data_IF_027675491722
#
_entry.id   IF_027675491722
#
_cell.length_a   1.000
_cell.length_b   1.000
_cell.length_c   1.000
_cell.angle_alpha   90.00
_cell.angle_beta   90.00
_cell.angle_gamma   90.00
#
_symmetry.space_group_name_H-M   'P 1'
#
loop_
_entity.id
_entity.type
_entity.pdbx_description
1 polymer ?
#
# COMPACT_ATOMS: atom_id res chain seq x y z
N UNK A 1 -12.95 -3.70 25.48
CA UNK A 1 -11.83 -5.16 25.20
C UNK A 1 -12.05 -5.30 23.92
N UNK A 2 -13.25 -5.17 22.49
CA UNK A 2 -12.25 -5.45 21.40
C UNK A 2 -11.42 -4.34 20.46
N UNK A 3 -11.51 -3.33 21.42
CA UNK A 3 -10.74 -2.02 20.85
C UNK A 3 -9.19 -2.64 20.88
N UNK A 4 -8.59 -3.29 21.50
CA UNK A 4 -7.16 -3.83 21.67
C UNK A 4 -6.89 -5.03 20.61
N UNK A 5 -7.47 -5.91 20.17
CA UNK A 5 -7.33 -6.89 18.56
C UNK A 5 -7.45 -5.47 17.28
N UNK A 6 -8.21 -4.43 17.34
CA UNK A 6 -8.69 -3.93 15.71
C UNK A 6 -7.25 -3.79 15.16
N UNK A 7 -6.01 -2.93 16.03
CA UNK A 7 -4.85 -2.52 15.48
C UNK A 7 -4.06 -3.98 14.86
N UNK A 8 -4.06 -4.84 15.54
CA UNK A 8 -3.13 -5.92 15.33
C UNK A 8 -4.04 -6.91 14.25
N UNK A 9 -5.29 -7.15 13.79
CA UNK A 9 -5.82 -7.65 13.15
C UNK A 9 -5.59 -7.00 12.01
N UNK A 10 -5.88 -5.30 12.22
CA UNK A 10 -5.08 -4.20 10.99
C UNK A 10 -4.17 -4.92 10.28
N UNK A 11 -2.99 -4.96 11.10
CA UNK A 11 -1.74 -5.15 10.45
C UNK A 11 -1.60 -6.54 9.33
N UNK A 12 -2.37 -7.52 10.37
CA UNK A 12 -2.04 -8.78 9.64
C UNK A 12 -2.95 -8.62 8.32
N UNK A 13 -3.87 -8.07 8.56
CA UNK A 13 -5.17 -8.06 6.77
C UNK A 13 -4.03 -7.03 6.39
N UNK A 14 -3.79 -6.02 6.54
CA UNK A 14 -2.76 -4.86 5.38
C UNK A 14 -1.60 -6.18 5.05
N UNK A 15 -1.14 -6.92 5.85
CA UNK A 15 -0.16 -7.55 5.40
C UNK A 15 -0.18 -9.46 4.53
N UNK A 16 -1.33 -9.40 4.61
CA UNK A 16 -2.07 -10.23 3.29
C UNK A 16 -1.92 -9.44 2.14
N UNK A 17 -2.00 -7.91 1.65
CA UNK A 17 -2.31 -7.68 0.86
C UNK A 17 -1.05 -7.94 -0.21
N UNK A 18 0.16 -8.21 0.47
CA UNK A 18 1.45 -8.42 -0.32
C UNK A 18 1.44 -9.68 -0.82
N UNK A 19 0.49 -10.62 -0.10
CA UNK A 19 1.02 -12.57 -0.71
C UNK A 19 -0.34 -12.24 -1.52
N UNK A 20 -1.62 -11.25 -1.26
CA UNK A 20 -2.92 -11.36 -2.38
C UNK A 20 -2.16 -10.69 -4.16
N UNK A 21 -0.72 -10.12 -3.59
CA UNK A 21 -0.06 -9.45 -4.88
C UNK A 21 0.53 -11.21 -5.08
N UNK A 22 1.36 -11.65 -4.90
CA UNK A 22 2.01 -12.97 -5.18
C UNK A 22 0.87 -13.93 -5.49
N UNK A 23 0.21 -14.72 -5.37
CA UNK A 23 -1.13 -15.13 -5.53
C UNK A 23 -1.64 -14.95 -7.06
N UNK A 24 -1.88 -13.57 -7.25
CA UNK A 24 -2.63 -12.92 -8.35
C UNK A 24 -1.66 -12.88 -9.71
N UNK A 25 -0.78 -12.23 -9.52
CA UNK A 25 0.48 -12.27 -10.47
C UNK A 25 0.97 -13.39 -11.73
N UNK A 26 0.55 -14.80 -10.87
CA UNK A 26 1.31 -15.61 -11.96
C UNK A 26 -0.06 -16.08 -12.99
N UNK A 27 -1.25 -15.39 -12.49
CA UNK A 27 -2.44 -15.77 -13.68
C UNK A 27 -2.91 -14.55 -14.16
N UNK A 28 -2.76 -12.89 -14.19
CA UNK A 28 -3.14 -12.03 -14.17
C UNK A 28 -2.19 -10.49 -14.39
N UNK A 29 -2.43 -10.42 -15.90
CA UNK A 29 -1.60 -9.28 -15.82
C UNK A 29 -1.66 -7.65 -14.62
N UNK A 30 -0.99 -7.18 -14.03
CA UNK A 30 -1.24 -6.24 -13.16
C UNK A 30 -2.22 -5.53 -13.56
N UNK A 31 -2.37 -4.17 -14.41
CA UNK A 31 -3.39 -3.26 -14.77
C UNK A 31 -4.34 -3.70 -14.75
N UNK A 32 -4.83 -5.12 -15.53
CA UNK A 32 -6.01 -5.67 -15.84
C UNK A 32 -6.56 -5.87 -14.50
N UNK A 33 -5.76 -6.69 -13.81
CA UNK A 33 -6.43 -7.12 -12.05
C UNK A 33 -6.56 -6.17 -11.78
N UNK A 34 -5.68 -4.93 -11.15
CA UNK A 34 -6.19 -3.61 -10.96
C UNK A 34 -7.26 -3.16 -11.63
N UNK A 35 -8.04 -3.31 -12.92
CA UNK A 35 -8.49 -2.45 -13.29
C UNK A 35 -10.26 -3.05 -12.81
N UNK A 36 -10.27 -4.41 -12.80
CA UNK A 36 -11.25 -5.04 -12.64
C UNK A 36 -11.38 -4.84 -10.70
N UNK A 37 -10.25 -4.89 -10.07
CA UNK A 37 -10.57 -5.08 -8.44
C UNK A 37 -10.99 -3.79 -8.46
N UNK A 38 -10.33 -2.68 -8.77
CA UNK A 38 -11.16 -1.14 -8.53
C UNK A 38 -12.52 -0.44 -9.16
N UNK A 39 -12.98 -1.02 -10.42
CA UNK A 39 -14.23 -1.40 -10.29
C UNK A 39 -15.21 -1.64 -9.81
N UNK A 40 -14.94 -3.01 -9.00
CA UNK A 40 -15.13 -3.73 -8.32
C UNK A 40 -15.86 -2.68 -7.02
N UNK A 41 -14.68 -2.29 -6.30
CA UNK A 41 -14.83 -1.81 -5.34
C UNK A 41 -15.40 -0.20 -5.01
N UNK A 42 -14.86 0.81 -6.60
CA UNK A 42 -16.19 1.42 -6.86
C UNK A 42 -17.50 1.33 -6.77
N UNK A 43 -17.99 0.33 -7.33
CA UNK A 43 -19.42 -0.06 -7.21
C UNK A 43 -20.04 -0.40 -5.87
N UNK A 44 -18.92 -0.60 -5.07
CA UNK A 44 -19.54 -0.91 -3.84
C UNK A 44 -19.53 0.21 -2.96
N UNK A 45 -18.03 0.72 -3.26
CA UNK A 45 -18.45 2.04 -2.49
C UNK A 45 -19.33 3.37 -2.97
N UNK A 46 -19.81 3.09 -4.30
CA UNK A 46 -21.09 3.66 -5.20
C UNK A 46 -21.73 3.58 -3.92
N UNK A 47 -22.30 2.33 -4.71
CA UNK A 47 -23.97 1.90 -3.98
C UNK A 47 -23.79 1.98 -2.35
N UNK A 48 -22.34 1.93 -1.62
CA UNK A 48 -22.87 2.44 -0.12
C UNK A 48 -23.02 3.98 0.60
N UNK A 49 -22.32 4.91 -1.05
CA UNK A 49 -22.37 6.15 -0.58
C UNK A 49 -24.02 6.21 -0.81
N UNK A 50 -24.39 5.96 -2.00
CA UNK A 50 -26.03 6.75 -2.36
C UNK A 50 -26.85 5.85 -1.20
N UNK A 51 -26.35 4.53 -0.90
CA UNK A 51 -27.30 4.30 0.56
C UNK A 51 -27.48 4.94 1.98
N UNK A 52 -26.52 5.24 1.98
CA UNK A 52 -25.91 6.20 3.17
C UNK A 52 -26.03 7.89 2.57
N UNK A 53 -26.84 8.36 1.64
CA UNK A 53 -27.01 9.87 1.08
C UNK A 53 -25.99 10.83 1.46
N UNK A 54 -25.17 10.32 1.31
CA UNK A 54 -23.47 10.86 1.36
C UNK A 54 -23.61 11.77 0.38
N UNK A 55 -22.55 13.07 0.78
CA UNK A 55 -22.43 14.40 0.22
C UNK A 55 -21.47 14.19 -1.17
N UNK A 56 -21.41 14.08 -2.09
CA UNK A 56 -20.47 13.69 -3.60
C UNK A 56 -19.60 15.36 -3.40
N UNK A 57 -18.46 14.78 -3.26
CA UNK A 57 -17.40 15.79 -3.61
C UNK A 57 -17.69 16.55 -5.26
N UNK A 58 -17.43 17.81 -5.11
CA UNK A 58 -17.69 18.89 -6.19
C UNK A 58 -16.72 19.73 -6.61
N UNK A 59 -16.69 19.80 -7.69
CA UNK A 59 -15.57 21.20 -8.40
C UNK A 59 -13.92 20.67 -7.80
N UNK A 60 -13.12 21.88 -7.36
CA UNK A 60 -11.65 21.42 -6.55
C UNK A 60 -11.38 20.31 -5.20
N UNK A 61 -12.56 19.82 -4.95
CA UNK A 61 -12.60 18.80 -4.29
C UNK A 61 -12.93 17.04 -4.44
N UNK A 62 -13.90 17.35 -5.91
CA UNK A 62 -13.71 15.97 -6.45
C UNK A 62 -12.03 15.99 -7.26
N UNK A 63 -11.65 16.88 -7.86
CA UNK A 63 -10.46 16.74 -8.55
C UNK A 63 -9.01 16.25 -7.48
N UNK A 64 -9.52 17.35 -6.41
CA UNK A 64 -8.33 16.48 -5.06
C UNK A 64 -8.09 14.78 -4.65
N UNK A 65 -9.77 15.03 -4.45
CA UNK A 65 -9.89 12.98 -3.84
C UNK A 65 -9.75 12.23 -5.37
N UNK A 66 -10.01 12.45 -6.80
CA UNK A 66 -9.46 11.95 -8.10
C UNK A 66 -7.91 11.63 -7.96
N UNK A 67 -6.92 13.16 -7.58
CA UNK A 67 -5.67 13.20 -7.91
C UNK A 67 -5.15 11.62 -6.48
N UNK A 68 -5.72 11.91 -5.68
CA UNK A 68 -5.80 11.28 -4.16
C UNK A 68 -5.44 9.49 -4.52
N UNK A 69 -6.66 9.65 -5.42
CA UNK A 69 -7.16 7.81 -5.94
C UNK A 69 -6.13 7.30 -6.92
N UNK A 70 -5.91 7.94 -7.70
CA UNK A 70 -4.96 7.62 -8.45
C UNK A 70 -3.51 7.55 -8.26
N UNK A 71 -2.64 8.25 -6.84
CA UNK A 71 -1.62 8.19 -6.40
C UNK A 71 -1.49 6.84 -5.53
N UNK A 72 -2.49 7.16 -4.66
CA UNK A 72 -3.03 6.02 -2.93
C UNK A 72 -3.25 4.44 -3.87
N UNK A 73 -4.38 4.65 -4.96
CA UNK A 73 -4.65 3.09 -5.09
C UNK A 73 -4.15 3.18 -6.78
N UNK A 74 -4.50 4.06 -7.67
CA UNK A 74 -3.84 3.63 -9.23
C UNK A 74 -2.10 2.80 -8.95
N UNK A 75 -1.40 4.11 -9.22
CA UNK A 75 0.08 4.05 -9.39
C UNK A 75 0.72 3.14 -8.29
N UNK A 76 0.25 3.45 -6.83
CA UNK A 76 0.84 2.40 -6.15
C UNK A 76 0.53 1.32 -6.40
N UNK A 77 -0.46 1.02 -6.30
CA UNK A 77 -0.37 -1.01 -6.40
C UNK A 77 -0.28 -1.10 -7.53
N UNK A 78 -0.64 -0.57 -8.56
CA UNK A 78 -0.34 -1.25 -9.72
C UNK A 78 1.41 -1.49 -10.19
N UNK A 79 1.96 -0.33 -9.40
CA UNK A 79 3.49 -0.15 -9.32
C UNK A 79 3.56 -1.34 -9.08
N UNK A 80 3.46 -1.50 -7.54
CA UNK A 80 3.89 -2.96 -6.60
C UNK A 80 3.26 -4.36 -7.22
N UNK A 81 1.98 -4.38 -7.83
CA UNK A 81 1.85 -5.25 -8.52
C UNK A 81 2.84 -6.30 -9.78
N UNK A 82 2.76 -4.55 -10.30
CA UNK A 82 3.85 -5.10 -11.75
C UNK A 82 5.07 -5.42 -10.88
N UNK A 83 5.87 -4.63 -10.22
CA UNK A 83 7.07 -5.27 -9.59
C UNK A 83 6.83 -6.68 -9.11
N UNK A 84 5.89 -7.38 -8.64
CA UNK A 84 5.68 -8.40 -7.89
C UNK A 84 5.72 -9.57 -9.25
N UNK A 85 4.80 -9.17 -9.87
CA UNK A 85 4.84 -9.85 -11.46
C UNK A 85 5.74 -9.81 -12.61
N UNK A 86 7.29 -8.94 -12.26
CA UNK A 86 8.15 -8.99 -12.61
C UNK A 86 8.83 -10.18 -11.64
N UNK A 87 9.28 -10.50 -10.66
CA UNK A 87 9.54 -11.31 -10.01
C UNK A 87 10.29 -10.64 -8.55
N UNK A 88 9.85 -9.61 -7.96
CA UNK A 88 10.92 -8.63 -7.08
C UNK A 88 9.27 -9.95 -6.29
N UNK A 89 10.18 -10.68 -5.19
CA UNK A 89 9.34 -11.06 -4.24
C UNK A 89 8.24 -10.53 -2.90
N UNK A 90 7.20 -10.99 -2.91
CA UNK A 90 6.26 -10.78 -1.72
C UNK A 90 6.94 -10.02 -0.60
N UNK A 91 7.49 -10.88 0.01
CA UNK A 91 8.18 -10.32 1.49
C UNK A 91 9.45 -8.94 1.12
N UNK A 92 9.85 -9.18 -0.12
CA UNK A 92 10.65 -8.08 -0.19
C UNK A 92 9.92 -6.30 -0.76
N UNK A 93 8.50 -7.22 -1.64
CA UNK A 93 7.23 -5.58 -1.75
C UNK A 93 7.15 -5.41 -0.61
N UNK A 94 6.94 -5.86 0.91
CA UNK A 94 6.62 -5.26 2.22
C UNK A 94 7.34 -4.84 2.86
N UNK A 95 8.88 -5.23 2.72
CA UNK A 95 10.01 -3.85 3.22
C UNK A 95 10.44 -2.93 2.32
N UNK A 96 10.02 -3.27 1.17
CA UNK A 96 10.29 -1.58 0.39
C UNK A 96 9.10 -0.74 1.00
N UNK A 97 8.05 -1.19 0.80
CA UNK A 97 6.58 -0.31 0.99
C UNK A 97 6.59 0.05 2.61
N UNK A 98 7.37 -0.72 3.39
CA UNK A 98 8.09 -0.24 5.13
C UNK A 98 8.52 1.22 5.04
N UNK A 99 9.34 1.81 3.79
CA UNK A 99 9.84 3.22 3.82
C UNK A 99 8.75 4.17 3.83
N UNK A 100 7.26 4.05 3.56
CA UNK A 100 6.32 4.86 2.97
C UNK A 100 6.45 5.77 4.27
N UNK A 101 6.09 5.46 5.51
CA UNK A 101 5.74 6.61 6.87
C UNK A 101 7.43 7.69 6.56
N UNK A 102 8.26 7.57 5.99
CA UNK A 102 9.59 8.12 5.79
C UNK A 102 9.40 9.11 5.14
N UNK A 103 9.18 8.32 3.87
CA UNK A 103 9.06 9.55 2.41
C UNK A 103 7.77 10.19 2.99
N UNK A 104 6.55 9.77 3.28
CA UNK A 104 5.56 10.66 3.98
C UNK A 104 5.71 11.73 4.56
N UNK A 105 6.85 11.67 5.77
CA UNK A 105 7.68 12.72 6.82
C UNK A 105 8.30 13.68 5.46
N UNK A 106 8.79 13.31 5.03
CA UNK A 106 10.09 14.44 4.23
C UNK A 106 8.68 14.90 2.92
N UNK A 107 8.43 14.52 2.38
CA UNK A 107 7.08 15.03 1.66
C UNK A 107 6.11 15.76 2.04
N UNK A 108 5.70 15.54 3.42
CA UNK A 108 4.90 16.32 4.29
C UNK A 108 5.96 17.77 4.80
N UNK A 109 6.90 17.76 4.82
CA UNK A 109 7.90 18.58 5.59
C UNK A 109 8.26 19.79 4.30
N UNK A 110 7.97 19.35 2.75
CA UNK A 110 8.14 20.15 1.78
C UNK A 110 6.97 20.80 1.50
N UNK A 111 5.89 19.82 1.32
CA UNK A 111 4.64 20.03 0.88
C UNK A 111 3.86 21.23 2.02
N UNK A 112 3.73 20.46 3.19
CA UNK A 112 2.99 21.22 4.35
C UNK A 112 3.82 22.33 5.42
N UNK A 113 5.09 22.35 4.70
CA UNK A 113 6.13 23.10 5.45
C UNK A 113 6.11 22.39 7.13
N UNK A 114 6.03 21.15 7.25
CA UNK A 114 6.32 20.34 8.62
C UNK A 114 7.55 20.57 9.10
N UNK A 115 8.19 20.67 10.22
CA UNK A 115 9.48 20.33 10.33
C UNK A 115 9.81 19.19 10.61
N UNK A 116 10.57 18.34 10.07
CA UNK A 116 10.99 17.34 10.56
C UNK A 116 12.04 17.50 11.63
N UNK A 117 12.33 16.50 12.76
CA UNK A 117 13.24 16.47 13.86
C UNK A 117 14.59 15.89 13.45
N UNK A 118 15.63 16.15 14.19
CA UNK A 118 16.97 15.15 13.76
C UNK A 118 16.66 13.98 13.83
N UNK A 119 15.75 13.28 15.08
CA UNK A 119 15.20 12.31 15.05
C UNK A 119 14.59 11.36 13.83
N UNK A 120 13.40 12.31 13.72
CA UNK A 120 13.17 11.46 12.09
C UNK A 120 14.04 11.52 10.86
N UNK A 121 15.43 12.74 10.74
CA UNK A 121 16.48 12.44 10.17
C UNK A 121 17.24 11.43 10.36
N UNK A 122 17.37 11.29 11.38
CA UNK A 122 18.22 9.56 11.85
C UNK A 122 17.66 8.25 10.89
N UNK A 123 16.23 8.47 11.59
CA UNK A 123 15.43 7.42 10.92
C UNK A 123 15.12 6.81 9.74
N UNK A 124 15.25 8.21 9.12
CA UNK A 124 15.13 8.35 7.83
C UNK A 124 16.70 7.64 6.93
N UNK A 125 17.89 7.59 7.39
CA UNK A 125 18.74 7.36 6.57
C UNK A 125 19.44 5.41 7.33
N UNK A 126 18.78 5.33 8.54
CA UNK A 126 18.94 4.50 9.05
C UNK A 126 17.97 3.27 8.47
N UNK A 127 16.30 3.98 8.09
CA UNK A 127 15.55 3.28 7.42
C UNK A 127 16.20 2.89 5.87
N UNK A 128 16.84 3.67 4.98
CA UNK A 128 17.16 3.60 3.71
C UNK A 128 18.49 2.86 3.52
N UNK A 129 19.38 2.80 4.68
CA UNK A 129 20.44 1.63 5.16
C UNK A 129 19.84 0.13 5.02
N UNK A 130 18.71 0.25 6.00
CA UNK A 130 18.41 -1.42 6.01
C UNK A 130 17.51 -2.20 4.82
N UNK A 131 16.98 -1.00 3.43
CA UNK A 131 15.98 -1.59 2.59
C UNK A 131 17.36 -1.68 1.62
N UNK A 132 18.70 -0.78 1.84
CA UNK A 132 19.73 -0.92 1.05
C UNK A 132 20.48 -2.73 0.87
N UNK A 133 20.62 -3.07 2.76
CA UNK A 133 20.81 -4.34 2.78
C UNK A 133 19.92 -5.13 2.82
N UNK A 134 18.75 -5.33 2.04
CA UNK A 134 17.90 -6.03 1.91
C UNK A 134 18.41 -6.13 0.34
N UNK A 135 18.47 -5.21 -0.23
CA UNK A 135 18.36 -5.14 -1.66
C UNK A 135 19.60 -5.72 -2.43
N UNK A 136 20.96 -5.30 -1.74
CA UNK A 136 22.32 -5.90 -2.15
C UNK A 136 22.55 -7.23 -2.86
N UNK A 137 22.15 -8.15 -1.61
CA UNK A 137 22.32 -9.30 -1.98
C UNK A 137 21.49 -10.17 -3.57
N UNK A 138 20.70 -9.13 -4.04
CA UNK A 138 20.20 -9.23 -5.51
C UNK A 138 21.06 -8.85 -6.41
N UNK A 139 21.55 -7.58 -6.36
CA UNK A 139 23.17 -7.06 -7.00
C UNK A 139 24.09 -7.90 -7.53
N UNK A 140 24.51 -9.29 -6.27
CA UNK A 140 25.45 -9.50 -6.03
C UNK A 140 25.85 -10.82 -6.96
N UNK A 141 24.64 -11.60 -6.65
CA UNK A 141 24.31 -13.33 -6.96
C UNK A 141 24.34 -13.40 -8.48
N UNK A 142 24.05 -12.68 -9.53
CA UNK A 142 23.97 -13.34 -10.72
C UNK A 142 22.69 -13.35 -11.67
N UNK A 143 21.44 -14.01 -10.17
CA UNK A 143 20.46 -14.05 -10.52
C UNK A 143 19.29 -13.07 -10.06
N UNK A 144 19.71 -12.01 -9.98
CA UNK A 144 19.48 -10.50 -9.42
C UNK A 144 17.79 -10.41 -9.95
N UNK A 145 17.08 -9.74 -8.48
CA UNK A 145 16.00 -9.19 -8.71
C UNK A 145 16.02 -7.89 -10.12
N UNK A 146 15.49 -7.70 -10.90
CA UNK A 146 15.35 -6.81 -12.12
C UNK A 146 15.46 -5.40 -11.57
N UNK A 147 16.24 -4.58 -11.78
CA UNK A 147 16.67 -3.57 -11.52
C UNK A 147 15.16 -2.54 -11.69
N UNK A 148 14.31 -3.08 -12.99
CA UNK A 148 13.36 -1.93 -13.31
C UNK A 148 11.87 -2.72 -12.24
N UNK A 149 11.86 -3.73 -11.83
CA UNK A 149 10.71 -4.06 -10.70
C UNK A 149 11.14 -3.21 -9.41
N UNK A 150 12.84 -3.07 -9.03
CA UNK A 150 12.39 -2.61 -7.60
C UNK A 150 12.78 -1.29 -7.72
N UNK A 151 12.94 -0.32 -9.00
CA UNK A 151 12.02 0.87 -9.17
C UNK A 151 10.57 1.45 -9.20
N UNK A 152 9.98 0.28 -9.92
CA UNK A 152 8.71 -0.04 -9.74
C UNK A 152 8.20 0.17 -8.07
N UNK A 153 8.39 -0.66 -7.33
CA UNK A 153 8.45 -0.50 -5.89
C UNK A 153 9.03 0.84 -5.40
N UNK A 154 9.95 1.28 -5.76
CA UNK A 154 10.10 2.48 -5.40
C UNK A 154 9.31 3.70 -5.33
N UNK A 155 8.95 3.70 -7.18
CA UNK A 155 8.01 4.50 -7.35
C UNK A 155 6.80 4.36 -6.80
N UNK A 156 5.97 3.05 -6.82
CA UNK A 156 4.59 2.58 -5.61
C UNK A 156 4.64 3.03 -4.41
N UNK A 157 5.85 3.53 -3.62
CA UNK A 157 5.56 4.10 -2.55
C UNK A 157 5.85 5.61 -2.45
N UNK A 158 6.62 5.96 -3.61
CA UNK A 158 6.79 7.49 -3.64
C UNK A 158 5.37 7.62 -3.52
N UNK A 159 4.79 7.45 -4.69
CA UNK A 159 3.45 7.46 -5.16
C UNK A 159 2.42 7.93 -3.92
N UNK A 160 2.49 6.52 -2.76
CA UNK A 160 1.31 6.46 -1.88
C UNK A 160 1.78 7.54 -1.27
N UNK A 161 3.01 7.87 -0.99
CA UNK A 161 3.49 8.53 0.03
C UNK A 161 2.99 10.06 -0.46
N UNK A 162 3.21 10.51 -0.84
CA UNK A 162 2.99 11.87 -2.31
C UNK A 162 1.60 11.99 -2.05
N UNK A 163 0.87 10.70 -2.38
CA UNK A 163 -1.09 10.83 -2.24
C UNK A 163 -1.70 10.88 -0.94
N UNK A 164 -0.93 10.32 0.33
CA UNK A 164 -1.25 9.81 1.38
C UNK A 164 -1.38 12.45 1.83
N UNK A 165 0.26 12.55 1.51
CA UNK A 165 0.42 13.84 2.19
C UNK A 165 -0.59 15.03 1.36
N UNK A 166 -0.70 14.14 -0.28
CA UNK A 166 -1.70 15.50 -0.90
C UNK A 166 -3.41 15.30 -0.25
N UNK A 167 -3.61 13.74 -0.05
CA UNK A 167 -5.08 13.82 0.89
C UNK A 167 -5.40 14.44 1.93
N UNK A 168 -3.77 14.57 2.72
CA UNK A 168 -3.93 15.23 4.04
C UNK A 168 -4.39 16.57 3.86
N UNK A 169 -3.44 17.42 2.60
CA UNK A 169 -3.44 18.70 2.34
C UNK A 169 -4.98 19.70 1.85
N UNK A 170 -5.25 18.53 1.28
CA UNK A 170 -6.87 18.95 0.52
C UNK A 170 -7.81 18.10 0.69
N UNK A 171 -7.95 16.97 0.86
CA UNK A 171 -9.03 15.96 1.30
C UNK A 171 -9.74 15.90 3.05
N UNK A 172 -9.69 16.85 3.36
CA UNK A 172 -10.38 17.20 4.66
C UNK A 172 -11.81 17.56 5.11
N UNK A 173 -12.50 18.14 3.64
CA UNK A 173 -13.68 18.59 3.84
C UNK A 173 -14.64 17.62 2.96
N UNK A 174 -14.63 16.59 2.88
CA UNK A 174 -15.66 15.56 2.28
C UNK A 174 -16.22 14.65 3.23
N UNK A 175 -17.81 13.72 2.56
CA UNK A 175 -17.93 13.03 3.18
C UNK A 175 -16.62 11.35 2.84
N UNK A 176 -16.36 10.50 3.79
CA UNK A 176 -15.43 9.77 4.00
C UNK A 176 -16.12 8.65 2.53
N UNK A 177 -16.99 8.05 2.48
CA UNK A 177 -17.56 7.22 1.62
C UNK A 177 -17.04 7.54 0.33
N UNK A 178 -17.96 8.75 0.43
CA UNK A 178 -17.93 9.62 -1.37
C UNK A 178 -16.81 10.26 -1.73
N UNK A 179 -15.82 10.17 -1.10
CA UNK A 179 -14.40 10.82 -1.52
C UNK A 179 -13.83 9.68 -1.70
N UNK A 180 -13.62 8.34 -1.21
CA UNK A 180 -13.48 7.11 -1.45
C UNK A 180 -13.87 6.18 -2.77
N UNK A 181 -15.25 6.20 -2.81
CA UNK A 181 -15.50 5.83 -4.33
C UNK A 181 -14.94 6.92 -5.38
N UNK A 182 -15.13 8.20 -5.19
CA UNK A 182 -14.16 8.81 -5.84
C UNK A 182 -12.77 8.35 -6.32
N UNK A 183 -11.82 7.96 -5.44
CA UNK A 183 -10.86 7.64 -5.50
C UNK A 183 -10.46 6.41 -6.08
N UNK A 184 -11.49 5.37 -5.84
CA UNK A 184 -11.59 3.80 -6.78
C UNK A 184 -12.07 4.33 -7.85
N UNK A 185 -12.80 5.15 -8.54
CA UNK A 185 -13.30 5.33 -9.77
C UNK A 185 -11.69 5.58 -10.27
N UNK A 186 -10.95 7.01 -9.92
CA UNK A 186 -10.02 7.50 -10.68
C UNK A 186 -9.33 6.03 -10.76
N UNK A 187 -9.07 5.59 -9.69
CA UNK A 187 -7.83 4.43 -9.90
C UNK A 187 -8.50 3.05 -10.82
N UNK A 188 -9.73 2.93 -10.74
CA UNK A 188 -9.87 2.33 -12.27
C UNK A 188 -10.16 2.77 -13.58
N UNK A 189 -10.57 3.84 -13.35
CA UNK A 189 -9.97 4.32 -14.88
C UNK A 189 -8.28 4.47 -15.41
N UNK A 190 -7.74 5.27 -14.19
CA UNK A 190 -6.50 5.11 -14.90
C UNK A 190 -5.59 3.78 -15.12
N UNK A 191 -5.93 2.85 -14.00
CA UNK A 191 -5.47 0.98 -14.13
C UNK A 191 -5.95 0.50 -15.46
N UNK A 192 -7.31 0.41 -16.11
CA UNK A 192 -7.83 0.64 -17.23
C UNK A 192 -7.17 1.41 -18.72
N UNK A 193 -7.03 2.24 -18.05
CA UNK A 193 -6.47 2.91 -19.58
C UNK A 193 -5.01 2.17 -19.36
N UNK A 194 -3.97 2.28 -18.33
CA UNK A 194 -2.66 1.05 -18.35
C UNK A 194 -2.70 -0.33 -19.02
N UNK A 195 -4.01 -1.28 -18.65
CA UNK A 195 -4.06 -2.16 -19.36
C UNK A 195 -4.78 -2.41 -20.40
N UNK A 196 -5.15 -1.04 -21.30
CA UNK A 196 -5.64 -0.79 -22.48
C UNK A 196 -4.28 -0.32 -23.60
N UNK A 197 -3.70 0.06 -22.89
CA UNK A 197 -2.36 0.39 -23.25
C UNK A 197 -1.16 -0.17 -22.96
N UNK A 198 -0.79 -1.15 -22.21
CA UNK A 198 0.36 -1.96 -22.04
C UNK A 198 -0.02 -3.11 -22.02
N UNK A 199 -1.42 -3.96 -21.83
CA UNK A 199 -1.40 -5.54 -21.40
C UNK A 199 -2.38 -6.26 -22.56
N UNK A 200 -2.27 -7.34 -22.70
CA UNK A 200 -3.21 -8.13 -23.36
C UNK A 200 -5.06 -8.43 -23.05
N UNK A 201 -4.69 -8.25 -21.74
CA UNK A 201 -6.20 -8.15 -20.52
C UNK A 201 -6.41 -9.87 -20.45
N UNK A 202 -5.12 -10.57 -20.29
CA UNK A 202 -5.75 -11.83 -20.32
C UNK A 202 -5.39 -11.76 -18.42
N UNK A 203 -6.83 -13.27 -18.48
CA UNK A 203 -6.77 -13.28 -16.90
C UNK A 203 -7.07 -15.24 -17.07
N UNK A 204 -6.21 -15.78 -16.41
CA UNK A 204 -6.61 -17.13 -16.54
C UNK A 204 -7.29 -17.49 -14.76
N UNK A 205 -8.22 -17.55 -14.76
CA UNK A 205 -9.37 -17.53 -13.96
C UNK A 205 -9.51 -19.07 -13.31
N UNK A 206 -8.27 -18.91 -12.05
CA UNK A 206 -8.06 -19.90 -11.59
C UNK A 206 -8.71 -19.55 -9.81
N UNK A 207 -8.89 -20.92 -8.86
CA UNK A 207 -9.48 -20.68 -7.63
C UNK A 207 -8.53 -19.60 -6.94
N UNK A 208 -7.36 -19.44 -6.76
CA UNK A 208 -6.39 -18.72 -6.38
C UNK A 208 -6.16 -16.97 -6.86
N UNK A 209 -6.44 -17.11 -8.17
CA UNK A 209 -6.93 -15.31 -8.76
C UNK A 209 -8.05 -15.40 -7.97
N UNK A 210 -9.10 -16.08 -8.09
CA UNK A 210 -10.75 -15.82 -7.43
C UNK A 210 -10.54 -15.18 -5.99
N UNK A 211 -9.63 -16.27 -5.13
CA UNK A 211 -9.53 -16.06 -3.81
C UNK A 211 -8.93 -14.84 -3.87
N UNK A 212 -7.93 -14.06 -4.20
CA UNK A 212 -6.85 -13.14 -4.39
C UNK A 212 -7.91 -12.12 -4.56
N UNK A 213 -8.77 -11.98 -5.69
CA UNK A 213 -9.72 -11.04 -6.47
C UNK A 213 -10.51 -10.37 -4.71
N UNK A 214 -11.24 -11.40 -4.50
CA UNK A 214 -12.28 -11.62 -3.37
C UNK A 214 -11.83 -10.48 -1.82
N UNK A 215 -10.46 -11.40 -1.65
CA UNK A 215 -9.46 -10.74 -0.87
C UNK A 215 -9.57 -9.57 -0.61
N UNK A 216 -8.59 -9.57 -1.64
CA UNK A 216 -8.07 -7.97 -1.63
C UNK A 216 -9.06 -6.93 -2.37
N UNK A 217 -9.81 -7.51 -2.51
CA UNK A 217 -11.45 -6.27 -2.83
C UNK A 217 -11.93 -6.15 -1.51
N UNK A 218 -12.61 -7.20 -0.99
CA UNK A 218 -13.79 -6.89 0.30
C UNK A 218 -13.12 -6.77 1.72
N UNK A 219 -11.72 -7.73 1.49
CA UNK A 219 -11.05 -8.02 3.03
C UNK A 219 -9.90 -6.23 2.89
N UNK A 220 -9.65 -6.56 2.26
CA UNK A 220 -8.42 -4.84 1.96
C UNK A 220 -9.11 -3.55 1.55
N UNK A 221 -9.53 -3.89 0.15
CA UNK A 221 -9.96 -2.12 0.00
C UNK A 221 -11.40 -1.59 0.50
N UNK A 222 -12.28 -2.84 0.75
CA UNK A 222 -13.73 -2.33 1.90
C UNK A 222 -13.85 -2.50 3.43
N UNK A 223 -12.72 -3.41 3.59
CA UNK A 223 -12.60 -4.18 5.16
C UNK A 223 -11.81 -3.32 6.04
N UNK A 224 -10.99 -2.64 5.38
CA UNK A 224 -9.67 -2.13 5.76
C UNK A 224 -10.35 -0.17 5.79
N UNK A 225 -11.22 0.24 5.00
CA UNK A 225 -12.00 1.15 5.03
C UNK A 225 -13.21 1.24 6.41
N UNK A 226 -13.90 0.25 6.33
CA UNK A 226 -14.72 0.21 7.28
C UNK A 226 -14.10 -0.25 8.71
N UNK A 227 -13.01 -0.66 9.43
CA UNK A 227 -12.17 -1.13 10.14
C UNK A 227 -11.75 0.34 10.77
N UNK A 228 -11.15 1.20 9.53
CA UNK A 228 -10.87 2.51 9.68
C UNK A 228 -12.09 3.65 9.99
N UNK A 229 -13.35 3.58 9.99
CA UNK A 229 -13.88 4.25 10.74
C UNK A 229 -14.63 3.96 11.98
N UNK A 230 -14.34 2.61 12.15
CA UNK A 230 -14.41 1.86 13.64
C UNK A 230 -13.58 2.58 14.57
N UNK A 231 -12.33 2.80 13.94
CA UNK A 231 -10.94 3.64 14.65
C UNK A 231 -11.20 4.85 15.12
N UNK A 232 -11.53 5.56 13.88
CA UNK A 232 -12.03 6.55 14.11
C UNK A 232 -13.32 7.03 15.27
N UNK A 233 -14.24 6.44 15.41
CA UNK A 233 -15.25 6.65 16.10
C UNK A 233 -14.80 5.75 17.74
N UNK A 234 -13.99 5.28 17.35
CA UNK A 234 -13.09 4.32 18.77
C UNK A 234 -12.04 5.69 19.53
N UNK A 235 -11.59 6.41 18.78
CA UNK A 235 -10.47 7.35 18.75
C UNK A 235 -9.08 6.21 19.25
N UNK A 236 -8.67 5.45 17.73
CA UNK A 236 -7.68 4.37 18.38
C UNK A 236 -6.34 4.68 16.84
N UNK A 237 -7.02 5.47 16.35
CA UNK A 237 -6.23 5.57 15.46
C UNK A 237 -4.83 6.04 15.30
N UNK A 238 -4.24 6.60 16.72
CA UNK A 238 -2.70 6.68 16.65
C UNK A 238 -2.23 5.31 17.40
N UNK A 239 -2.74 3.95 17.88
CA UNK A 239 -2.28 2.96 17.95
C UNK A 239 -1.81 2.32 17.03
N UNK A 240 -2.84 2.28 16.02
CA UNK A 240 -2.76 1.52 14.73
C UNK A 240 -1.20 1.80 13.56
N UNK A 241 -1.07 3.54 14.22
CA UNK A 241 -0.31 3.80 13.19
C UNK A 241 1.28 3.21 13.25
N UNK A 242 1.31 3.27 14.67
CA UNK A 242 2.70 2.50 15.14
C UNK A 242 2.67 1.24 14.72
N UNK A 243 1.31 0.09 14.96
CA UNK A 243 1.47 -1.24 14.92
C UNK A 243 1.87 -1.42 12.95
N UNK A 244 1.52 -0.89 12.31
CA UNK A 244 2.21 -0.75 10.78
C UNK A 244 3.97 -0.86 10.79
N UNK A 245 4.49 -0.49 11.73
CA UNK A 245 5.86 -0.80 11.49
C UNK A 245 5.91 -2.88 11.35
N UNK A 246 5.00 -3.40 12.00
CA UNK A 246 5.11 -4.96 11.77
C UNK A 246 4.75 -5.42 10.89
N UNK A 247 4.22 -4.82 9.74
CA UNK A 247 3.47 -4.81 8.21
C UNK A 247 4.64 -5.70 7.50
N UNK A 248 6.33 -4.91 7.08
CA UNK A 248 7.04 -5.84 6.95
C UNK A 248 7.52 -6.93 7.03
N UNK A 249 7.27 -7.15 8.83
CA UNK A 249 7.91 -8.42 9.35
C UNK A 249 7.02 -9.73 9.10
N UNK A 250 5.78 -9.37 9.52
CA UNK A 250 4.62 -10.37 8.95
C UNK A 250 4.69 -10.30 7.72
N UNK A 251 4.43 -9.60 6.55
CA UNK A 251 4.47 -10.21 5.15
C UNK A 251 5.87 -10.91 5.26
N UNK A 252 6.89 -11.07 5.28
CA UNK A 252 8.12 -11.53 4.99
C UNK A 252 7.95 -13.01 5.74
N UNK A 253 7.23 -13.30 7.14
CA UNK A 253 6.59 -14.41 8.26
C UNK A 253 5.33 -14.91 6.69
N UNK A 254 4.50 -14.66 6.56
CA UNK A 254 3.61 -14.87 5.29
C UNK A 254 4.39 -15.57 4.43
N UNK A 255 5.08 -14.51 3.39
CA UNK A 255 5.17 -15.14 2.44
C UNK A 255 6.54 -16.40 2.67
N UNK A 256 7.06 -16.63 3.68
CA UNK A 256 7.81 -17.67 4.07
C UNK A 256 6.88 -19.03 4.03
N UNK A 257 5.74 -18.49 4.61
CA UNK A 257 5.24 -19.98 5.02
C UNK A 257 4.33 -19.85 3.73
N UNK A 258 3.75 -19.20 2.94
CA UNK A 258 2.65 -19.32 2.17
C UNK A 258 3.24 -20.03 0.36
N UNK A 259 5.05 -19.09 0.20
CA UNK A 259 5.28 -19.17 -0.52
C UNK A 259 6.78 -20.32 -0.70
N UNK A 260 6.94 -19.96 0.69
CA UNK A 260 8.76 -21.00 0.72
C UNK A 260 9.78 -19.80 0.80
N UNK A 261 9.36 -18.15 0.59
CA UNK A 261 10.30 -17.15 0.31
C UNK A 261 11.46 -17.51 1.77
N UNK A 262 12.85 -17.58 1.11
CA UNK A 262 13.90 -17.25 2.34
C UNK A 262 14.26 -16.15 2.17
N UNK A 263 14.77 -15.26 3.33
CA UNK A 263 15.34 -14.06 3.17
C UNK A 263 16.65 -14.40 4.00
N UNK A 264 17.45 -14.21 2.84
CA UNK A 264 19.48 -14.13 3.62
C UNK A 264 19.76 -13.28 4.96
N UNK A 265 20.68 -13.90 5.57
CA UNK A 265 21.16 -13.37 7.38
C UNK A 265 21.03 -11.43 6.96
N UNK A 266 21.47 -11.47 6.09
CA UNK A 266 21.94 -9.51 5.82
C UNK A 266 20.58 -9.62 5.22
N UNK A 267 19.66 -9.80 5.12
CA UNK A 267 18.04 -9.52 4.38
C UNK A 267 16.96 -9.32 5.79
N UNK A 268 17.28 -10.28 6.33
CA UNK A 268 17.26 -10.06 8.04
C UNK A 268 17.38 -8.93 8.55
N UNK A 269 18.56 -9.02 8.93
CA UNK A 269 19.51 -7.87 9.58
C UNK A 269 18.79 -6.52 8.99
N UNK A 270 18.64 -6.67 7.41
CA UNK A 270 18.04 -5.31 6.91
C UNK A 270 16.97 -4.73 7.18
N UNK A 271 15.77 -6.03 7.41
CA UNK A 271 14.43 -5.48 7.69
C UNK A 271 14.48 -5.27 9.33
N UNK A 272 15.55 -5.69 10.06
CA UNK A 272 15.26 -4.81 11.65
C UNK A 272 16.06 -3.73 11.53
N UNK A 273 16.93 -3.55 10.53
CA UNK A 273 17.42 -1.73 10.77
C UNK A 273 16.47 -0.99 10.26
N UNK A 274 15.69 -1.52 8.90
CA UNK A 274 14.49 -0.50 8.98
C UNK A 274 13.16 -0.73 9.22
N UNK A 275 12.91 -1.47 10.24
CA UNK A 275 12.31 -1.46 11.36
C UNK A 275 12.58 -0.25 12.18
N UNK A 276 14.08 -0.21 12.54
CA UNK A 276 14.12 0.52 13.77
C UNK A 276 14.05 1.88 13.30
N UNK A 277 14.89 2.24 11.91
CA UNK A 277 14.73 3.20 10.88
C UNK A 277 13.14 4.43 11.09
N UNK A 278 12.47 3.14 10.61
CA UNK A 278 10.95 3.74 11.04
C UNK A 278 10.34 3.88 12.36
N UNK A 279 10.66 3.41 13.39
CA UNK A 279 10.19 3.66 14.55
C UNK A 279 10.94 4.73 15.04
N UNK A 280 11.97 4.95 14.66
CA UNK A 280 12.63 6.23 15.52
C UNK A 280 12.26 7.13 14.75
N UNK A 281 11.52 7.42 13.78
CA UNK A 281 10.40 8.14 12.51
C UNK A 281 9.67 8.96 13.44
N UNK A 282 8.67 7.84 13.99
CA UNK A 282 7.38 7.98 14.25
C UNK A 282 7.07 7.98 15.91
N UNK A 283 7.97 6.99 16.92
CA UNK A 283 7.61 7.20 18.40
C UNK A 283 8.10 8.54 18.65
N UNK A 284 7.32 9.10 19.01
CA UNK A 284 7.16 10.74 20.00
C UNK A 284 7.25 10.67 21.58
N UNK A 285 8.16 11.21 21.90
CA UNK A 285 8.31 11.66 23.26
C UNK A 285 6.94 11.66 24.28
#
# INVERSE_FOLDING_TARGET
MATRFFPIMFVLLWATGFIGAGLSMPYAEPFSFMAVRFSIAAVIMILWALVSRSVWPRGKVLMHAAIAGCLIHGVYLSALFWAVHHGLPAGMSGLVAGLQPMLTTLIAALLLGERASGRQWLGLLVGFLGVAMVVWPKFSAGNGVDPQSLCAAFVAVLAISTGTVWQKRFGTAGDLKAGTAVQYIAAAALTAIGAFAFETRVMIWSPELIFAMVWLTLAISIGAILALLVMIREGAMSKVASLFYLVPGTAAIMAYLIFGETLSPIQIAGMVVTTLGVALTTLRK
#
